data_IF_611269273851
#
_entry.id   IF_611269273851
#
_cell.length_a   1.000
_cell.length_b   1.000
_cell.length_c   1.000
_cell.angle_alpha   90.00
_cell.angle_beta   90.00
_cell.angle_gamma   90.00
#
_symmetry.space_group_name_H-M   'P 1'
#
loop_
_entity.id
_entity.type
_entity.pdbx_description
1 polymer ?
#
# COMPACT_ATOMS: atom_id res chain seq x y z
N UNK A 1 -54.22 -18.14 7.38
CA UNK A 1 -53.46 -16.99 8.01
C UNK A 1 -51.63 -16.80 7.42
N UNK A 2 -51.33 -16.68 6.23
CA UNK A 2 -49.83 -16.75 6.11
C UNK A 2 -49.10 -15.20 6.52
N UNK A 3 -47.85 -15.59 7.60
CA UNK A 3 -47.55 -14.65 7.90
C UNK A 3 -46.36 -13.98 7.57
N UNK A 4 -46.53 -12.59 7.21
CA UNK A 4 -45.63 -12.08 6.29
C UNK A 4 -43.94 -12.30 6.88
N UNK A 5 -43.25 -13.15 6.19
CA UNK A 5 -41.95 -13.04 6.27
C UNK A 5 -41.41 -11.59 5.97
N UNK A 6 -40.79 -10.94 7.57
CA UNK A 6 -40.44 -9.58 7.45
C UNK A 6 -38.81 -9.70 6.64
N UNK A 7 -38.38 -8.63 5.48
CA UNK A 7 -37.91 -8.53 4.86
C UNK A 7 -36.55 -7.97 5.82
N UNK A 8 -35.59 -9.00 6.27
CA UNK A 8 -34.45 -8.32 6.37
C UNK A 8 -34.01 -7.22 5.67
N UNK A 9 -33.80 -6.25 6.17
CA UNK A 9 -33.29 -4.51 5.42
C UNK A 9 -31.69 -4.85 6.06
N UNK A 10 -30.70 -4.97 4.87
CA UNK A 10 -29.45 -4.74 4.44
C UNK A 10 -28.91 -3.81 5.82
N UNK A 11 -28.33 -4.20 6.35
CA UNK A 11 -27.74 -3.95 7.97
C UNK A 11 -26.57 -2.30 7.02
N UNK A 12 -26.79 -1.09 7.63
CA UNK A 12 -25.94 -0.48 7.16
C UNK A 12 -24.43 -0.42 7.20
N UNK A 13 -23.34 -0.97 6.29
CA UNK A 13 -22.27 -2.05 6.80
C UNK A 13 -21.21 -0.70 6.97
N UNK A 14 -21.12 -0.30 8.67
CA UNK A 14 -20.21 0.51 9.02
C UNK A 14 -18.47 0.33 8.66
N UNK A 15 -18.07 1.79 8.25
CA UNK A 15 -17.13 1.69 7.49
C UNK A 15 -15.72 1.07 8.60
N UNK A 16 -14.89 -0.24 8.43
CA UNK A 16 -14.52 -0.88 9.08
C UNK A 16 -13.03 -0.24 9.25
N UNK A 17 -12.59 0.31 10.28
CA UNK A 17 -11.46 1.06 10.71
C UNK A 17 -10.63 0.38 9.78
N UNK A 18 -9.50 0.61 9.04
CA UNK A 18 -8.52 0.43 8.38
C UNK A 18 -7.41 -0.19 9.08
N UNK A 19 -7.70 -1.37 8.56
CA UNK A 19 -7.03 -2.88 9.67
C UNK A 19 -4.96 -2.86 8.79
N UNK A 20 -4.10 -2.47 9.96
CA UNK A 20 -3.05 -3.23 9.08
C UNK A 20 -2.08 -4.51 8.93
N UNK A 21 -2.68 -5.05 7.73
CA UNK A 21 -2.43 -6.55 7.10
C UNK A 21 -0.98 -7.39 7.52
N UNK A 22 -0.45 -6.13 7.44
CA UNK A 22 1.12 -6.44 7.23
C UNK A 22 2.36 -5.44 7.81
N UNK A 23 3.45 -5.79 8.20
CA UNK A 23 4.49 -4.62 8.32
C UNK A 23 5.75 -5.54 7.84
N UNK A 24 6.64 -4.66 7.33
CA UNK A 24 7.63 -5.24 6.69
C UNK A 24 9.04 -3.79 6.22
N UNK A 25 9.74 -3.89 6.50
CA UNK A 25 11.08 -3.19 6.31
C UNK A 25 11.91 -4.03 4.67
N UNK A 26 11.50 -2.59 4.12
CA UNK A 26 11.95 -2.95 2.85
C UNK A 26 12.74 -2.20 2.49
N UNK A 27 13.52 -1.92 1.17
CA UNK A 27 14.05 -1.28 0.30
C UNK A 27 13.31 -0.33 -0.51
N UNK A 28 12.90 0.64 -0.56
CA UNK A 28 12.26 1.83 -1.64
C UNK A 28 13.01 2.21 -2.59
N UNK A 29 12.27 1.93 -4.01
CA UNK A 29 13.38 2.41 -5.19
C UNK A 29 12.51 3.65 -5.44
N UNK A 30 13.08 4.95 -6.00
CA UNK A 30 12.31 5.81 -6.55
C UNK A 30 11.72 5.54 -8.07
N UNK A 31 10.42 5.22 -8.55
CA UNK A 31 10.17 5.28 -9.89
C UNK A 31 9.92 6.26 -10.71
N UNK A 32 10.79 7.45 -11.43
CA UNK A 32 10.49 8.59 -12.05
C UNK A 32 10.30 8.00 -12.93
N UNK A 33 9.31 9.22 -13.48
CA UNK A 33 8.67 9.05 -15.05
C UNK A 33 10.07 9.83 -16.03
N UNK A 34 9.82 8.58 -17.03
CA UNK A 34 10.71 8.97 -17.73
C UNK A 34 10.60 10.05 -18.69
N UNK A 35 9.11 10.23 -19.10
CA UNK A 35 8.52 10.38 -19.93
C UNK A 35 6.70 10.92 -19.96
N UNK A 36 6.28 12.07 -20.31
CA UNK A 36 5.12 12.94 -20.47
C UNK A 36 5.24 14.17 -19.62
N UNK A 37 4.38 14.85 -19.72
CA UNK A 37 4.49 16.31 -19.48
C UNK A 37 4.77 16.82 -18.02
N UNK A 38 5.29 15.81 -17.52
CA UNK A 38 5.95 16.16 -15.86
C UNK A 38 6.91 14.96 -15.57
N UNK A 39 8.17 15.52 -16.92
CA UNK A 39 9.36 14.31 -16.48
C UNK A 39 10.30 14.71 -15.04
N UNK A 40 10.62 13.82 -14.66
CA UNK A 40 11.45 13.70 -13.56
C UNK A 40 10.13 13.41 -12.06
N UNK A 41 9.05 13.13 -12.41
CA UNK A 41 8.73 13.34 -10.85
C UNK A 41 8.34 11.78 -10.43
N UNK A 42 8.42 11.78 -9.61
CA UNK A 42 8.24 10.41 -8.60
C UNK A 42 6.51 10.20 -8.95
N UNK A 43 6.79 8.95 -9.53
CA UNK A 43 5.20 8.19 -9.67
C UNK A 43 4.68 7.63 -8.43
N UNK A 44 5.81 6.42 -8.09
CA UNK A 44 5.76 5.19 -6.96
C UNK A 44 7.17 4.97 -6.59
N UNK A 45 7.22 3.85 -5.77
CA UNK A 45 8.33 3.65 -5.07
C UNK A 45 8.09 2.33 -5.05
N UNK A 46 9.05 1.42 -5.54
CA UNK A 46 8.91 -0.10 -5.51
C UNK A 46 10.19 -1.00 -4.82
N UNK A 47 9.37 -2.15 -4.21
CA UNK A 47 10.45 -2.81 -3.27
C UNK A 47 10.36 -4.55 -4.07
N UNK A 48 11.32 -4.97 -4.01
CA UNK A 48 11.03 -6.77 -3.32
C UNK A 48 10.57 -7.14 -1.93
N UNK A 49 9.37 -8.14 -2.57
CA UNK A 49 9.06 -8.30 -1.87
C UNK A 49 6.45 -8.11 -1.96
N UNK A 50 6.87 -8.90 -3.12
CA UNK A 50 5.58 -9.01 -3.79
C UNK A 50 4.43 -9.51 -3.11
N UNK A 51 3.17 -8.97 -2.65
CA UNK A 51 2.39 -9.50 -1.77
C UNK A 51 1.87 -10.80 -2.30
N UNK A 52 1.86 -11.91 -1.04
CA UNK A 52 1.82 -13.26 -1.62
C UNK A 52 0.17 -13.37 -2.58
N UNK A 53 -0.55 -12.66 -2.40
CA UNK A 53 -1.67 -12.56 -3.86
C UNK A 53 -1.16 -12.29 -5.57
N UNK A 54 -0.21 -11.61 -5.03
CA UNK A 54 0.42 -11.18 -6.91
C UNK A 54 1.68 -12.14 -6.90
N UNK A 55 1.35 -13.04 -7.11
CA UNK A 55 2.21 -14.52 -7.63
C UNK A 55 3.36 -14.36 -8.36
N UNK A 56 2.78 -12.95 -9.08
CA UNK A 56 3.65 -12.87 -10.67
C UNK A 56 4.41 -11.68 -10.60
N UNK A 57 3.84 -10.73 -9.25
CA UNK A 57 4.85 -8.95 -9.29
C UNK A 57 5.60 -9.56 -7.90
N UNK A 58 7.06 -9.87 -9.08
CA UNK A 58 8.35 -9.52 -8.27
C UNK A 58 8.44 -8.48 -7.01
N UNK A 59 7.82 -7.35 -7.69
CA UNK A 59 7.66 -5.67 -6.75
C UNK A 59 6.51 -5.70 -6.65
N UNK A 60 6.13 -5.13 -5.44
CA UNK A 60 4.96 -4.44 -4.90
C UNK A 60 5.13 -2.67 -5.16
N UNK A 61 4.39 -2.23 -5.13
CA UNK A 61 4.51 -0.60 -5.24
C UNK A 61 3.91 0.43 -4.34
N UNK A 62 4.38 1.71 -3.82
CA UNK A 62 3.84 2.62 -2.86
C UNK A 62 3.66 3.76 -3.40
N UNK A 63 2.79 4.65 -3.25
CA UNK A 63 2.27 5.71 -4.33
C UNK A 63 3.00 6.38 -3.23
N UNK A 64 3.78 7.67 -3.90
CA UNK A 64 4.73 8.99 -3.58
C UNK A 64 4.57 9.68 -2.38
N UNK A 65 2.61 9.58 -2.82
CA UNK A 65 1.90 10.75 -1.68
C UNK A 65 2.29 9.78 0.35
N UNK A 66 2.53 8.47 -0.28
CA UNK A 66 2.13 7.56 1.28
C UNK A 66 3.89 7.45 1.64
N UNK A 67 4.79 8.18 1.17
CA UNK A 67 6.36 7.68 1.68
C UNK A 67 6.92 9.29 1.66
N UNK A 68 7.41 9.44 3.31
CA UNK A 68 7.65 10.41 3.63
C UNK A 68 9.01 10.89 2.78
N UNK A 69 9.12 12.44 2.79
CA UNK A 69 10.49 12.74 2.30
C UNK A 69 11.73 12.19 2.90
N UNK A 70 12.91 11.96 1.71
CA UNK A 70 14.41 11.67 2.07
C UNK A 70 14.92 11.93 1.32
N UNK A 71 15.97 11.66 1.00
CA UNK A 71 17.41 12.24 0.62
C UNK A 71 17.64 10.96 -0.40
N UNK A 72 17.75 11.02 -1.49
CA UNK A 72 18.40 9.69 -3.06
C UNK A 72 17.27 9.33 -3.62
N UNK A 73 17.81 8.23 -4.21
CA UNK A 73 17.26 7.46 -5.11
C UNK A 73 16.29 6.12 -4.28
N UNK A 74 17.10 5.62 -3.74
CA UNK A 74 16.45 4.44 -2.63
C UNK A 74 17.03 4.57 -0.80
N UNK A 75 15.94 4.29 -0.13
CA UNK A 75 15.88 4.01 1.06
C UNK A 75 15.21 2.97 2.15
N UNK A 76 15.59 2.44 3.19
CA UNK A 76 15.10 1.63 3.94
C UNK A 76 13.61 1.65 4.46
N UNK A 77 12.55 1.62 4.47
CA UNK A 77 11.13 2.04 5.26
C UNK A 77 10.69 0.97 5.72
N UNK A 78 10.05 1.28 6.66
CA UNK A 78 9.12 0.46 7.35
C UNK A 78 7.93 0.69 6.48
N UNK A 79 7.25 -0.43 5.86
CA UNK A 79 6.08 -0.16 5.16
C UNK A 79 5.09 -1.28 5.40
N UNK A 80 3.88 -0.61 5.93
CA UNK A 80 2.50 -1.33 6.12
C UNK A 80 1.75 -1.69 4.98
N UNK A 81 1.22 -2.79 5.11
CA UNK A 81 0.01 -3.09 4.03
C UNK A 81 -1.58 -2.38 4.75
N UNK A 82 -2.03 -1.62 4.31
CA UNK A 82 -3.45 -1.00 5.27
C UNK A 82 -4.91 -1.89 4.41
N UNK A 83 -5.32 -2.73 5.11
CA UNK A 83 -6.62 -3.01 4.47
C UNK A 83 -7.83 -1.56 4.02
N UNK A 84 -7.90 -1.05 2.53
CA UNK A 84 -8.37 -0.30 2.43
C UNK A 84 -9.65 -1.04 1.31
N UNK A 85 -11.16 -0.18 0.88
CA UNK A 85 -12.10 -0.34 0.29
C UNK A 85 -11.33 0.56 -0.95
N UNK A 86 -11.39 0.16 -2.19
CA UNK A 86 -11.79 -1.16 -2.72
C UNK A 86 -10.60 -2.04 -2.37
N UNK A 87 -9.36 -1.60 -2.24
CA UNK A 87 -8.31 -2.54 -2.08
C UNK A 87 -7.28 -2.32 -1.29
N UNK A 88 -6.23 -3.39 -0.51
CA UNK A 88 -5.10 -2.78 0.59
C UNK A 88 -4.17 -2.37 -0.44
N UNK A 89 -3.36 -1.29 0.11
CA UNK A 89 -2.45 -0.96 -0.47
C UNK A 89 -1.53 -0.70 0.55
N UNK A 90 0.05 0.04 -0.08
CA UNK A 90 1.32 -0.19 0.86
C UNK A 90 1.32 1.54 1.23
N UNK A 91 1.43 1.83 2.57
CA UNK A 91 1.88 2.74 2.91
C UNK A 91 3.65 2.77 3.60
N UNK A 92 4.45 3.70 3.29
CA UNK A 92 5.83 3.86 4.41
C UNK A 92 5.61 4.45 5.66
N UNK A 93 5.64 4.23 6.76
CA UNK A 93 5.84 4.77 8.34
C UNK A 93 7.17 5.82 8.55
N UNK A 94 8.07 5.03 8.21
CA UNK A 94 9.40 5.52 8.82
C UNK A 94 10.22 5.46 7.71
N UNK A 95 10.94 5.76 7.67
CA UNK A 95 12.63 5.64 7.37
C UNK A 95 13.36 4.98 8.46
N UNK A 96 14.15 3.71 8.27
CA UNK A 96 14.43 3.13 8.82
C UNK A 96 16.45 2.73 8.60
N UNK A 97 16.87 2.51 9.31
CA UNK A 97 18.44 1.63 9.04
C UNK A 97 18.35 0.59 7.88
N UNK A 98 19.65 -0.09 7.50
CA UNK A 98 18.92 -1.28 6.93
C UNK A 98 19.43 -2.01 7.96
N UNK A 99 18.62 -3.40 7.48
CA UNK A 99 18.29 -4.25 8.72
C UNK A 99 19.75 -5.01 8.56
N UNK A 100 20.35 -4.97 10.04
CA UNK A 100 22.07 -5.84 10.10
C UNK A 100 21.58 -6.62 9.36
N UNK A 101 22.89 -7.21 8.65
CA UNK A 101 22.78 -7.78 7.50
C UNK A 101 23.30 -9.37 8.40
#
# INVERSE_FOLDING_TARGET
MPTPRARQRATPHAPKPERILQRMVVKLRRVRQYGGAEHGRTLTFSFAGGTRRAQRSLCSFVSADRVPAFDGEEAWFEVEEVSAKPWPFWRAVRQVEPPDA
#
